data_IF_255353706517
#
_entry.id   IF_255353706517
#
_cell.length_a   1.000
_cell.length_b   1.000
_cell.length_c   1.000
_cell.angle_alpha   90.00
_cell.angle_beta   90.00
_cell.angle_gamma   90.00
#
_symmetry.space_group_name_H-M   'P 1'
#
loop_
_entity.id
_entity.type
_entity.pdbx_description
1 polymer ?
#
# COMPACT_ATOMS: atom_id res chain seq x y z
N UNK A 1 1.10 1.33 11.00
CA UNK A 1 2.69 0.78 9.88
C UNK A 1 3.12 2.35 9.87
N UNK A 2 4.74 1.84 10.25
CA UNK A 2 5.80 3.11 10.70
C UNK A 2 6.52 3.02 9.67
N UNK A 3 6.79 4.02 8.34
CA UNK A 3 8.26 3.95 7.53
C UNK A 3 9.48 4.10 8.41
N UNK A 4 10.47 3.62 7.45
CA UNK A 4 11.92 3.84 7.86
C UNK A 4 12.46 4.88 8.78
N UNK A 5 11.93 5.81 7.71
CA UNK A 5 12.30 7.44 8.08
C UNK A 5 11.71 7.95 9.35
N UNK A 6 10.91 7.30 10.11
CA UNK A 6 9.47 7.83 11.07
C UNK A 6 10.05 8.50 12.05
N UNK A 7 11.60 8.19 13.14
CA UNK A 7 12.14 9.22 13.48
C UNK A 7 12.68 10.14 13.46
N UNK A 8 13.40 10.39 12.41
CA UNK A 8 13.88 11.14 11.74
C UNK A 8 12.88 12.49 11.24
N UNK A 9 11.47 11.73 10.82
CA UNK A 9 10.82 12.58 10.22
C UNK A 9 10.21 13.45 11.52
N UNK A 10 9.48 12.70 13.01
CA UNK A 10 9.03 13.25 13.91
C UNK A 10 10.61 14.45 14.76
N UNK A 11 11.72 14.30 14.32
CA UNK A 11 12.49 14.76 14.90
C UNK A 11 12.49 16.57 14.56
N UNK A 12 12.05 16.25 12.74
CA UNK A 12 12.47 17.70 12.10
C UNK A 12 11.22 17.61 11.35
N UNK A 13 10.06 17.64 11.33
CA UNK A 13 8.92 18.06 10.37
C UNK A 13 9.16 19.46 9.93
N UNK A 14 9.10 19.66 8.25
CA UNK A 14 9.43 20.75 8.01
C UNK A 14 7.59 21.67 7.40
N UNK A 15 7.20 20.30 7.57
CA UNK A 15 5.92 20.68 6.87
C UNK A 15 5.13 21.59 7.74
N UNK A 16 4.69 22.92 7.52
CA UNK A 16 3.80 23.53 8.24
C UNK A 16 2.52 23.68 7.90
N UNK A 17 2.12 23.40 6.51
CA UNK A 17 0.52 23.51 5.81
C UNK A 17 0.38 21.99 5.48
N UNK A 18 -0.65 21.69 5.29
CA UNK A 18 -1.71 20.95 4.76
C UNK A 18 -2.48 20.83 3.72
N UNK A 19 -1.97 21.84 2.52
CA UNK A 19 -2.19 22.39 1.24
C UNK A 19 -2.01 21.22 -0.05
N UNK A 20 -1.28 20.32 0.50
CA UNK A 20 -0.94 19.19 -0.26
C UNK A 20 -1.76 18.21 -1.47
N UNK A 21 -1.52 18.35 -2.98
CA UNK A 21 -1.95 17.91 -3.66
C UNK A 21 -1.27 17.01 -4.56
N UNK A 22 -1.67 15.48 -4.75
CA UNK A 22 -1.28 14.71 -5.70
C UNK A 22 -2.29 14.63 -6.75
N UNK A 23 -1.25 14.82 -7.80
CA UNK A 23 -1.73 15.03 -9.32
C UNK A 23 -1.77 13.41 -10.25
N UNK A 24 -2.69 12.48 -10.14
CA UNK A 24 -3.01 11.84 -11.02
C UNK A 24 -3.26 11.62 -12.18
N UNK A 25 -3.10 10.54 -13.10
CA UNK A 25 -3.62 10.83 -14.60
C UNK A 25 -5.33 11.41 -14.55
N UNK A 26 -6.18 10.86 -13.97
CA UNK A 26 -7.61 10.71 -13.87
C UNK A 26 -8.19 11.82 -12.63
N UNK A 27 -7.25 12.08 -11.74
CA UNK A 27 -8.01 12.88 -10.80
C UNK A 27 -7.18 13.75 -9.88
N UNK A 28 -6.96 14.88 -8.65
CA UNK A 28 -6.12 15.40 -8.10
C UNK A 28 -6.51 14.53 -6.68
N UNK A 29 -5.89 14.63 -5.75
CA UNK A 29 -6.20 14.33 -4.33
C UNK A 29 -5.80 15.25 -3.51
N UNK A 30 -6.55 15.81 -2.29
CA UNK A 30 -5.70 16.55 -1.39
C UNK A 30 -5.12 15.80 -0.47
N UNK A 31 -4.04 15.74 0.50
CA UNK A 31 -3.46 14.78 1.09
C UNK A 31 -3.06 15.51 2.08
N UNK A 32 -2.42 15.00 3.34
CA UNK A 32 -1.67 15.11 4.39
C UNK A 32 -0.30 14.88 4.04
N UNK A 33 0.73 15.63 4.06
CA UNK A 33 2.45 15.03 3.56
C UNK A 33 2.80 14.33 5.02
N UNK A 34 2.66 14.51 6.58
CA UNK A 34 3.15 14.34 7.84
C UNK A 34 2.14 12.80 7.82
N UNK A 35 1.19 12.81 7.58
CA UNK A 35 0.62 11.12 7.54
C UNK A 35 1.11 10.88 6.56
N UNK A 36 1.23 10.91 5.20
CA UNK A 36 2.04 10.25 3.94
C UNK A 36 3.99 9.55 4.61
N UNK A 37 3.96 10.94 5.03
CA UNK A 37 5.79 10.59 4.95
C UNK A 37 6.01 9.21 6.85
N UNK A 38 5.02 9.58 7.76
CA UNK A 38 4.84 8.10 8.86
C UNK A 38 4.78 7.43 8.14
N UNK A 39 4.01 7.20 7.20
CA UNK A 39 3.70 5.90 7.12
C UNK A 39 4.73 4.94 5.70
N UNK A 40 4.91 5.58 4.67
CA UNK A 40 5.89 5.49 3.88
C UNK A 40 7.30 5.84 3.11
N UNK A 41 7.91 5.27 2.81
CA UNK A 41 9.49 6.38 2.64
C UNK A 41 9.43 6.60 1.29
N UNK A 42 8.37 6.57 0.19
CA UNK A 42 8.04 6.81 -1.10
C UNK A 42 7.72 8.48 -0.63
N UNK A 43 7.15 8.82 -0.24
CA UNK A 43 6.61 9.69 0.11
C UNK A 43 7.42 10.85 0.76
N UNK A 44 7.75 10.45 1.80
CA UNK A 44 9.00 11.26 2.98
C UNK A 44 9.98 11.34 1.66
N UNK A 45 10.90 10.66 0.71
CA UNK A 45 11.70 11.15 -0.12
C UNK A 45 11.02 11.75 -1.13
N UNK A 46 9.96 12.18 -1.75
CA UNK A 46 9.28 12.57 -2.77
C UNK A 46 9.00 13.94 -2.18
N UNK A 47 8.59 14.36 -0.91
CA UNK A 47 8.15 15.57 -0.05
C UNK A 47 9.27 16.05 0.11
N UNK A 48 10.26 15.29 0.88
CA UNK A 48 11.73 16.14 1.63
C UNK A 48 12.54 16.80 -0.17
N UNK A 49 12.54 16.05 -1.00
CA UNK A 49 13.26 16.85 -2.55
C UNK A 49 12.87 18.04 -2.54
N UNK A 50 11.60 18.19 -2.12
CA UNK A 50 11.04 20.06 -2.56
C UNK A 50 10.46 20.28 -1.52
N UNK A 51 10.42 20.57 -0.30
CA UNK A 51 9.74 21.11 0.81
C UNK A 51 8.52 21.68 0.80
N UNK A 52 8.78 23.01 -0.09
CA UNK A 52 7.60 24.10 -0.34
C UNK A 52 6.92 23.68 -1.56
N UNK A 53 7.39 23.01 -2.23
CA UNK A 53 5.86 22.34 -3.23
C UNK A 53 4.93 21.91 -3.08
N UNK A 54 3.72 21.98 -3.10
CA UNK A 54 2.17 21.63 -2.90
C UNK A 54 1.74 20.15 -3.64
N UNK A 55 2.38 20.78 -5.39
CA UNK A 55 1.46 19.42 -5.77
C UNK A 55 2.23 18.97 -6.44
N UNK A 56 2.17 17.81 -6.44
CA UNK A 56 3.25 16.60 -6.85
C UNK A 56 2.37 15.61 -8.17
N UNK A 57 3.25 15.16 -8.99
CA UNK A 57 2.35 14.42 -10.32
C UNK A 57 2.94 13.10 -9.90
N UNK A 58 1.91 12.23 -9.66
CA UNK A 58 2.39 10.80 -9.64
C UNK A 58 2.00 10.20 -10.39
N UNK A 59 2.82 9.48 -11.04
CA UNK A 59 2.64 8.60 -12.41
C UNK A 59 3.47 6.96 -11.98
N UNK A 60 3.94 6.73 -11.13
CA UNK A 60 4.33 5.27 -10.97
C UNK A 60 3.50 4.49 -9.95
N UNK A 61 1.97 4.58 -10.07
CA UNK A 61 1.19 4.41 -9.83
C UNK A 61 -0.53 4.72 -10.05
N UNK A 62 -1.95 4.07 -10.27
CA UNK A 62 -2.87 4.58 -10.40
C UNK A 62 -3.25 5.06 -8.99
N UNK A 63 -4.12 5.79 -9.69
CA UNK A 63 -4.85 6.44 -8.00
C UNK A 63 -6.03 5.69 -7.25
N UNK A 64 -6.44 4.35 -8.09
CA UNK A 64 -6.96 3.51 -7.42
C UNK A 64 -6.38 2.80 -6.47
N UNK A 65 -4.97 2.36 -6.88
CA UNK A 65 -4.24 1.86 -5.97
C UNK A 65 -3.82 2.75 -4.73
N UNK A 66 -3.37 4.15 -4.84
CA UNK A 66 -3.45 5.01 -3.84
C UNK A 66 -4.54 5.37 -3.13
N UNK A 67 -5.64 5.08 -3.02
CA UNK A 67 -6.95 5.88 -2.56
C UNK A 67 -6.88 4.41 -1.30
N UNK A 68 -6.57 2.86 -1.90
CA UNK A 68 -6.67 1.26 -1.51
C UNK A 68 -5.72 1.75 -0.03
N UNK A 69 -4.34 2.16 -0.66
CA UNK A 69 -3.12 2.29 0.59
C UNK A 69 -3.18 3.62 1.78
N UNK A 70 -3.82 4.88 1.29
CA UNK A 70 -4.23 5.94 1.94
C UNK A 70 -6.04 5.65 2.85
N UNK A 71 -6.55 4.44 2.63
CA UNK A 71 -7.29 4.31 3.36
C UNK A 71 -7.13 3.21 4.27
N UNK A 72 -6.27 2.26 4.20
CA UNK A 72 -5.48 1.27 4.90
C UNK A 72 -4.42 2.43 5.81
N UNK A 73 -3.90 3.58 5.55
CA UNK A 73 -2.84 4.38 6.69
C UNK A 73 -4.01 4.77 7.16
N UNK A 74 -5.02 5.34 6.83
CA UNK A 74 -5.67 6.41 7.73
C UNK A 74 -7.20 5.42 8.77
N UNK A 75 -7.22 4.22 8.34
CA UNK A 75 -7.85 3.30 9.17
C UNK A 75 -7.24 1.99 9.93
N UNK A 76 -6.16 2.07 9.69
CA UNK A 76 -5.31 0.90 10.71
C UNK A 76 -5.94 -0.39 10.71
N UNK A 77 -5.75 -0.79 12.01
CA UNK A 77 -6.72 -2.45 12.33
C UNK A 77 -7.81 -2.25 12.06
N UNK A 78 -8.32 -1.17 11.77
CA UNK A 78 -9.64 -1.58 11.52
C UNK A 78 -10.07 -1.23 9.95
N UNK A 79 -9.25 -1.22 8.94
CA UNK A 79 -8.88 -1.49 7.80
C UNK A 79 -9.43 -2.84 7.50
N UNK A 80 -10.84 -3.04 6.27
CA UNK A 80 -11.00 -4.59 6.08
C UNK A 80 -10.76 -4.60 4.35
N UNK A 81 -9.92 -5.81 4.37
CA UNK A 81 -9.23 -5.89 2.71
C UNK A 81 -10.30 -6.66 2.73
N UNK A 82 -10.53 -6.82 1.04
CA UNK A 82 -11.11 -7.39 -0.06
C UNK A 82 -10.40 -7.96 -1.44
N UNK A 83 -10.84 -8.73 -1.93
CA UNK A 83 -9.81 -9.25 -2.45
C UNK A 83 -8.85 -8.18 -3.85
N UNK A 84 -10.14 -7.51 -4.35
CA UNK A 84 -9.89 -6.14 -5.05
C UNK A 84 -8.85 -5.18 -4.77
N UNK A 85 -9.25 -4.94 -3.24
CA UNK A 85 -8.03 -3.92 -2.50
C UNK A 85 -6.65 -4.67 -1.69
N UNK A 86 -6.70 -6.16 -2.20
CA UNK A 86 -5.34 -6.89 -1.67
C UNK A 86 -4.63 -6.36 -3.12
N UNK A 87 -5.31 -6.92 -4.43
CA UNK A 87 -4.73 -6.37 -5.54
C UNK A 87 -3.79 -5.13 -5.43
N UNK A 88 -4.87 -4.31 -5.39
CA UNK A 88 -4.70 -2.94 -5.50
C UNK A 88 -3.30 -2.54 -4.98
N UNK A 89 -2.94 -3.62 -3.36
CA UNK A 89 -1.86 -3.26 -2.81
C UNK A 89 -0.84 -3.71 -3.25
N UNK A 90 -0.97 -4.90 -3.76
CA UNK A 90 0.02 -5.60 -4.89
C UNK A 90 0.60 -4.84 -5.53
N UNK A 91 -0.09 -4.26 -6.62
CA UNK A 91 0.11 -3.24 -7.88
C UNK A 91 0.82 -2.07 -6.87
N UNK A 92 0.86 -1.55 -6.06
CA UNK A 92 1.54 -0.14 -5.72
C UNK A 92 3.00 -0.63 -4.65
N UNK A 93 2.82 -2.34 -4.28
CA UNK A 93 4.05 -2.67 -3.97
C UNK A 93 5.49 -2.64 -4.29
N UNK A 94 5.35 -2.41 -5.66
CA UNK A 94 6.85 -2.38 -6.25
C UNK A 94 7.46 -1.05 -6.03
N UNK A 95 6.43 0.06 -5.70
CA UNK A 95 6.89 1.29 -5.58
C UNK A 95 7.04 1.96 -3.95
N UNK A 96 6.46 1.20 -3.64
CA UNK A 96 5.73 1.46 -1.92
C UNK A 96 6.50 0.43 -1.14
N UNK A 97 7.01 0.56 -0.28
CA UNK A 97 7.22 -0.64 1.04
C UNK A 97 6.09 -0.78 1.54
N UNK A 98 5.35 -2.00 1.89
CA UNK A 98 4.17 -2.49 2.51
C UNK A 98 4.23 -3.78 3.20
N UNK A 99 5.52 -3.73 3.33
CA UNK A 99 5.80 -5.05 4.75
C UNK A 99 5.05 -4.87 6.24
N UNK A 100 4.56 -3.97 6.65
CA UNK A 100 3.37 -3.58 8.24
C UNK A 100 2.25 -3.73 7.20
N UNK A 101 1.51 -4.19 5.92
CA UNK A 101 0.48 -4.71 5.50
C UNK A 101 0.30 -6.28 5.55
N UNK A 102 1.83 -6.81 5.22
CA UNK A 102 1.71 -8.18 4.96
C UNK A 102 1.21 -9.18 5.88
N UNK A 103 0.93 -8.90 7.43
CA UNK A 103 0.61 -9.69 8.06
C UNK A 103 -1.18 -9.70 7.78
N UNK A 104 -1.25 -8.49 7.47
CA UNK A 104 -3.13 -8.15 6.95
C UNK A 104 -3.47 -9.11 5.62
N UNK A 105 -2.56 -9.07 4.84
CA UNK A 105 -3.09 -9.60 3.61
C UNK A 105 -2.94 -10.95 3.71
N UNK A 106 -2.02 -11.61 4.27
CA UNK A 106 -1.87 -12.89 4.35
C UNK A 106 -3.03 -13.47 5.64
N UNK A 107 -3.20 -12.86 6.54
CA UNK A 107 -4.15 -13.55 7.32
C UNK A 107 -5.73 -13.46 6.31
N UNK A 108 -6.32 -12.57 5.57
CA UNK A 108 -7.23 -12.50 4.98
C UNK A 108 -7.08 -13.64 3.49
N UNK A 109 -5.84 -13.55 2.92
CA UNK A 109 -5.58 -14.78 2.24
C UNK A 109 -5.74 -16.45 3.18
N UNK A 110 -5.68 -16.33 4.02
CA UNK A 110 -6.44 -17.53 4.55
C UNK A 110 -7.95 -17.90 4.84
N UNK A 111 -8.66 -16.24 4.57
CA UNK A 111 -9.78 -16.89 4.94
C UNK A 111 -10.77 -17.54 3.13
N UNK A 112 -11.93 -17.75 3.67
CA UNK A 112 -12.40 -18.57 2.95
C UNK A 112 -13.07 -17.51 1.66
N UNK A 113 -13.01 -16.38 2.02
CA UNK A 113 -13.55 -15.37 0.52
C UNK A 113 -12.33 -14.79 0.22
N UNK A 114 -11.50 -15.42 -0.04
CA UNK A 114 -10.02 -15.46 -0.97
C UNK A 114 -9.73 -16.19 -2.00
N UNK A 115 -10.63 -17.17 -1.51
CA UNK A 115 -10.79 -18.33 -2.63
C UNK A 115 -11.19 -18.00 -3.96
N UNK A 116 -11.60 -17.03 -4.31
CA UNK A 116 -11.80 -16.53 -5.85
C UNK A 116 -10.79 -15.87 -6.61
N UNK A 117 -10.30 -15.05 -5.72
CA UNK A 117 -8.99 -14.24 -5.94
C UNK A 117 -7.71 -14.97 -5.68
N UNK A 118 -7.31 -16.15 -5.13
CA UNK A 118 -6.24 -16.77 -4.89
C UNK A 118 -5.38 -16.69 -6.48
N UNK A 119 -6.21 -17.43 -7.31
CA UNK A 119 -5.23 -17.36 -8.66
C UNK A 119 -4.84 -16.19 -9.25
N UNK A 120 -5.84 -15.08 -9.17
CA UNK A 120 -4.86 -13.83 -9.71
C UNK A 120 -3.49 -13.09 -8.38
N UNK A 121 -3.84 -13.58 -7.40
CA UNK A 121 -3.20 -12.60 -6.14
C UNK A 121 -1.87 -13.39 -6.19
N UNK A 122 -1.86 -14.96 -6.98
CA UNK A 122 -0.47 -16.10 -6.91
C UNK A 122 -0.20 -15.64 -8.39
N UNK A 123 -0.72 -15.21 -9.23
CA UNK A 123 -0.22 -14.42 -10.20
C UNK A 123 0.83 -13.38 -10.27
N UNK A 124 0.52 -12.11 -9.67
CA UNK A 124 1.03 -10.92 -8.85
C UNK A 124 2.00 -11.38 -7.96
N UNK A 125 1.77 -12.20 -7.16
CA UNK A 125 3.16 -12.79 -6.50
C UNK A 125 4.27 -13.15 -7.44
N UNK A 126 3.93 -14.13 -7.93
CA UNK A 126 4.79 -14.95 -9.18
C UNK A 126 5.70 -13.72 -9.81
N UNK A 127 4.68 -12.60 -10.34
CA UNK A 127 5.57 -11.61 -11.18
C UNK A 127 6.40 -10.72 -10.09
N UNK A 128 6.23 -10.50 -9.11
CA UNK A 128 6.58 -9.93 -8.15
C UNK A 128 7.88 -10.43 -7.26
N UNK A 129 8.07 -11.86 -7.79
CA UNK A 129 8.90 -12.56 -6.23
C UNK A 129 8.69 -13.20 -5.08
N UNK A 130 7.11 -12.58 -4.86
CA UNK A 130 6.67 -12.53 -2.93
C UNK A 130 6.61 -14.02 -2.64
N UNK A 131 7.86 -14.73 -2.66
CA UNK A 131 7.87 -16.30 -2.32
C UNK A 131 7.13 -16.63 -0.97
N UNK A 132 6.43 -15.56 0.19
CA UNK A 132 6.04 -15.95 0.98
C UNK A 132 4.41 -16.08 0.83
N UNK A 133 3.95 -15.10 -0.28
CA UNK A 133 2.68 -15.30 -0.53
C UNK A 133 2.21 -15.99 -1.76
N UNK A 134 3.28 -16.65 -2.79
CA UNK A 134 3.76 -17.44 -3.66
C UNK A 134 3.03 -18.66 -2.87
N UNK A 135 3.50 -19.44 -1.79
CA UNK A 135 3.69 -20.39 -1.10
C UNK A 135 2.25 -20.50 -0.27
N UNK A 136 1.64 -19.30 0.66
CA UNK A 136 0.63 -19.03 0.63
C UNK A 136 -0.54 -19.17 -0.35
N UNK A 137 -0.64 -18.59 -0.84
CA UNK A 137 -1.47 -18.89 -2.05
C UNK A 137 -1.39 -20.48 -2.57
N UNK A 138 -0.32 -21.30 -2.48
CA UNK A 138 -0.45 -22.60 -2.98
C UNK A 138 -0.69 -23.76 -2.20
N UNK A 139 -0.40 -23.26 -1.08
CA UNK A 139 -1.05 -24.39 0.28
C UNK A 139 -2.94 -24.25 0.52
N UNK A 140 -2.48 -23.03 0.29
CA UNK A 140 -4.47 -22.70 0.35
C UNK A 140 -5.22 -23.24 -0.40
N UNK A 141 -4.51 -23.25 -1.90
CA UNK A 141 -5.33 -23.69 -3.20
C UNK A 141 -5.72 -25.03 -2.93
N UNK A 142 -4.12 -25.57 -2.20
CA UNK A 142 -4.28 -27.61 -2.30
C UNK A 142 -4.94 -28.09 -1.23
N UNK A 143 -5.57 -27.11 -0.01
CA UNK A 143 -6.13 -27.72 0.77
C UNK A 143 -7.44 -27.44 0.28
N UNK A 144 -7.91 -26.74 -0.49
CA UNK A 144 -9.33 -26.34 -1.25
C UNK A 144 -9.25 -27.83 -2.12
N UNK A 145 -8.81 -28.60 -3.03
CA UNK A 145 -8.85 -29.60 -3.34
C UNK A 145 -8.89 -31.03 -2.68
N UNK A 146 -9.04 -31.16 -1.30
CA UNK A 146 -9.04 -32.20 0.00
C UNK A 146 -10.26 -32.34 0.16
N UNK A 147 -10.94 -31.32 0.34
CA UNK A 147 -12.26 -31.08 1.01
C UNK A 147 -13.44 -31.18 -0.44
#
# INVERSE_FOLDING_TARGET
MKCKNYEKFMASNPFGNDNTVLIFKDEKVKVSKSILCIHTDYFYDLFFKNITQNEFEITAFNVAAFHCLYEAINKGESYKLTGENVLKLLDIRQVVDLEDLDPMIENWIRTDESKQYLMKILKHACMFRLESLIKLCQDKMSDNYKN
#
